data_IF_742257522547
#
_entry.id   IF_742257522547
#
_cell.length_a   1.000
_cell.length_b   1.000
_cell.length_c   1.000
_cell.angle_alpha   90.00
_cell.angle_beta   90.00
_cell.angle_gamma   90.00
#
_symmetry.space_group_name_H-M   'P 1'
#
loop_
_entity.id
_entity.type
_entity.pdbx_description
1 polymer ?
#
# COMPACT_ATOMS: atom_id res chain seq x y z
N UNK A 1 -6.77 13.82 -6.02
CA UNK A 1 -8.26 13.41 -5.49
C UNK A 1 -8.43 14.29 -3.92
N UNK A 2 -8.31 14.64 -3.33
CA UNK A 2 -8.25 14.86 -2.00
C UNK A 2 -9.33 14.39 -0.95
N UNK A 3 -10.25 13.33 -1.30
CA UNK A 3 -11.42 12.22 -0.75
C UNK A 3 -10.25 11.43 -0.01
N UNK A 4 -9.29 10.89 -1.52
CA UNK A 4 -8.17 9.44 -1.16
C UNK A 4 -7.34 10.10 0.15
N UNK A 5 -6.75 11.74 -0.30
CA UNK A 5 -5.75 12.05 0.88
C UNK A 5 -6.56 11.82 2.35
N UNK A 6 -7.85 12.64 2.43
CA UNK A 6 -8.61 12.26 3.54
C UNK A 6 -8.66 10.44 4.07
N UNK A 7 -9.21 9.84 3.41
CA UNK A 7 -8.81 8.62 3.61
C UNK A 7 -7.83 7.65 4.45
N UNK A 8 -6.71 8.22 3.49
CA UNK A 8 -5.55 7.21 3.88
C UNK A 8 -5.38 7.68 5.09
N UNK A 9 -5.35 8.98 5.10
CA UNK A 9 -5.07 10.17 6.49
C UNK A 9 -6.01 8.99 7.84
N UNK A 10 -6.75 8.71 7.75
CA UNK A 10 -7.68 8.53 8.67
C UNK A 10 -7.59 6.89 9.13
N UNK A 11 -7.21 6.33 8.38
CA UNK A 11 -6.71 5.12 8.03
C UNK A 11 -4.93 4.83 8.58
N UNK A 12 -4.36 5.39 8.28
CA UNK A 12 -3.21 5.11 8.80
C UNK A 12 -2.72 5.86 10.04
N UNK A 13 -3.91 7.25 10.45
CA UNK A 13 -3.65 7.73 12.09
C UNK A 13 -4.42 6.82 13.05
N UNK A 14 -5.35 5.82 12.23
CA UNK A 14 -6.08 4.76 13.04
C UNK A 14 -5.03 3.50 12.78
N UNK A 15 -3.97 3.02 12.80
CA UNK A 15 -3.72 1.68 12.26
C UNK A 15 -4.86 1.14 11.73
N UNK A 16 -5.26 1.03 10.73
CA UNK A 16 -6.55 0.05 10.69
C UNK A 16 -6.25 -0.79 9.43
N UNK A 17 -5.44 -0.12 8.58
CA UNK A 17 -5.49 -1.02 7.66
C UNK A 17 -4.88 -2.53 7.88
N UNK A 18 -5.74 -3.38 7.58
CA UNK A 18 -5.46 -4.72 7.50
C UNK A 18 -5.21 -5.49 6.42
N UNK A 19 -5.28 -4.93 5.19
CA UNK A 19 -4.62 -5.04 3.94
C UNK A 19 -5.04 -3.88 2.53
N UNK A 20 -3.88 -3.82 1.34
CA UNK A 20 -4.38 -3.38 0.78
C UNK A 20 -3.48 -4.06 -0.43
N UNK A 21 -4.55 -4.02 -2.09
CA UNK A 21 -3.90 -4.81 -2.87
C UNK A 21 -4.45 -4.04 -4.10
N UNK A 22 -3.65 -3.51 -4.71
CA UNK A 22 -3.64 -2.89 -6.20
C UNK A 22 -3.09 -4.03 -7.29
N UNK A 23 -3.82 -3.73 -8.49
CA UNK A 23 -4.01 -4.35 -9.35
C UNK A 23 -4.30 -3.68 -10.68
N UNK A 24 -4.11 -3.95 -11.58
CA UNK A 24 -4.31 -3.61 -12.89
C UNK A 24 -3.11 -2.08 -13.30
N UNK A 25 -2.33 -2.36 -13.37
CA UNK A 25 -0.97 -0.72 -13.42
C UNK A 25 -1.59 -0.05 -14.45
N UNK A 26 -1.56 1.11 -14.32
CA UNK A 26 -1.61 1.95 -15.86
C UNK A 26 -0.75 1.91 -17.23
N UNK A 27 0.56 1.69 -16.23
CA UNK A 27 1.56 1.57 -17.36
C UNK A 27 1.67 0.30 -17.29
N UNK A 28 2.39 -0.49 -18.84
CA UNK A 28 2.72 -1.60 -18.93
C UNK A 28 4.33 -1.77 -18.21
N UNK A 29 4.78 -0.65 -17.58
CA UNK A 29 6.21 -0.63 -16.79
C UNK A 29 6.34 -1.25 -15.43
N UNK A 30 4.86 -0.94 -15.03
CA UNK A 30 4.71 -0.88 -13.64
C UNK A 30 4.66 -2.43 -12.97
N UNK A 31 4.75 -2.91 -11.71
CA UNK A 31 4.54 -4.51 -11.45
C UNK A 31 3.00 -4.81 -11.68
N UNK A 32 2.56 -6.41 -11.73
CA UNK A 32 1.06 -6.80 -12.21
C UNK A 32 0.11 -6.29 -10.70
N UNK A 33 0.99 -6.25 -9.52
CA UNK A 33 0.31 -6.07 -8.17
C UNK A 33 1.28 -5.82 -7.18
N UNK A 34 0.79 -4.87 -6.42
CA UNK A 34 1.12 -4.48 -5.26
C UNK A 34 0.20 -4.94 -4.02
N UNK A 35 0.81 -5.29 -2.95
CA UNK A 35 0.09 -5.86 -1.98
C UNK A 35 0.62 -5.15 -0.51
N UNK A 36 0.13 -4.27 0.44
CA UNK A 36 0.16 -3.92 1.73
C UNK A 36 -0.41 -4.59 2.79
N UNK A 37 0.67 -4.98 3.14
CA UNK A 37 0.27 -6.35 4.89
C UNK A 37 0.86 -5.40 5.91
N UNK A 38 -0.07 -5.07 7.00
CA UNK A 38 0.67 -4.20 8.50
C UNK A 38 1.53 -5.81 8.91
N UNK A 39 2.87 -5.32 9.61
CA UNK A 39 4.15 -5.96 10.53
C UNK A 39 4.12 -5.48 11.21
N UNK A 40 4.83 -6.08 12.42
CA UNK A 40 5.46 -5.65 13.58
C UNK A 40 6.88 -5.74 13.09
N UNK A 41 7.68 -4.35 13.40
CA UNK A 41 9.08 -4.67 13.47
C UNK A 41 9.30 -3.80 14.44
N UNK A 42 10.24 -4.69 15.25
CA UNK A 42 10.86 -4.19 16.64
C UNK A 42 10.03 -3.37 17.81
N UNK A 43 8.71 -4.19 17.72
CA UNK A 43 7.66 -3.46 18.19
C UNK A 43 6.90 -2.28 17.94
N UNK A 44 7.21 -2.12 16.94
CA UNK A 44 6.58 -0.98 15.97
C UNK A 44 5.34 -1.66 14.99
N UNK A 45 4.17 -1.00 14.70
CA UNK A 45 3.79 -1.26 13.13
C UNK A 45 4.08 -0.34 12.08
N UNK A 46 4.84 -1.37 11.03
CA UNK A 46 5.32 -0.68 10.09
C UNK A 46 4.61 -1.63 8.75
N UNK A 47 4.50 -1.28 8.25
CA UNK A 47 3.60 -1.89 6.60
C UNK A 47 4.70 -2.29 5.34
N UNK A 48 4.53 -3.43 5.08
CA UNK A 48 5.23 -4.41 3.98
C UNK A 48 4.34 -4.25 2.78
N UNK A 49 5.28 -3.22 1.77
CA UNK A 49 4.75 -3.66 0.14
C UNK A 49 5.29 -4.80 -0.51
N UNK A 50 4.60 -5.40 -0.59
CA UNK A 50 5.12 -6.32 -1.55
C UNK A 50 4.98 -6.44 -3.05
N UNK A 51 5.71 -6.24 -4.03
CA UNK A 51 5.39 -6.18 -5.50
C UNK A 51 5.83 -7.53 -5.96
N UNK A 52 4.99 -8.28 -6.74
CA UNK A 52 5.39 -9.13 -7.76
C UNK A 52 5.84 -8.71 -8.97
N UNK A 53 6.97 -9.16 -9.49
CA UNK A 53 7.60 -9.32 -10.55
C UNK A 53 7.54 -10.43 -11.28
N UNK A 54 7.86 -10.58 -12.64
CA UNK A 54 7.87 -11.67 -13.30
C UNK A 54 8.63 -13.24 -12.62
N UNK A 55 9.50 -13.10 -12.18
CA UNK A 55 9.99 -14.05 -11.67
C UNK A 55 10.61 -14.15 -10.17
N UNK A 56 9.84 -13.04 -9.18
CA UNK A 56 9.72 -12.66 -7.78
C UNK A 56 9.76 -11.68 -6.98
N UNK A 57 9.14 -12.03 -6.12
CA UNK A 57 8.70 -10.43 -5.00
C UNK A 57 9.56 -9.78 -4.49
N UNK A 58 9.48 -8.37 -4.57
CA UNK A 58 10.44 -7.67 -3.58
C UNK A 58 9.75 -7.03 -2.19
N UNK A 59 10.12 -6.75 -1.43
CA UNK A 59 9.53 -6.41 0.27
C UNK A 59 10.50 -5.18 0.66
N UNK A 60 9.37 -4.02 0.81
CA UNK A 60 9.98 -3.12 1.73
C UNK A 60 8.97 -2.32 2.21
N UNK A 61 9.38 -2.30 3.86
CA UNK A 61 8.94 -2.21 4.88
C UNK A 61 8.99 -0.49 5.31
N UNK A 62 7.85 0.15 5.56
CA UNK A 62 7.85 1.56 5.56
C UNK A 62 6.63 1.71 6.98
N UNK A 63 7.02 3.03 7.42
CA UNK A 63 6.40 3.80 8.60
C UNK A 63 4.65 3.72 8.34
N UNK A 64 3.90 3.97 9.08
CA UNK A 64 2.68 4.48 8.59
C UNK A 64 2.68 5.63 8.03
N UNK A 65 3.62 6.67 8.52
CA UNK A 65 3.47 7.50 7.02
C UNK A 65 4.40 7.65 5.93
N UNK A 66 5.37 6.86 5.89
CA UNK A 66 5.83 6.72 4.69
C UNK A 66 4.71 5.27 3.36
N UNK A 67 3.96 4.88 4.39
CA UNK A 67 3.24 3.58 3.66
C UNK A 67 1.74 4.45 3.17
N UNK A 68 1.13 5.90 4.13
CA UNK A 68 0.82 6.53 3.62
C UNK A 68 0.53 7.70 2.30
N UNK A 69 1.99 7.57 1.91
CA UNK A 69 2.44 8.58 1.28
C UNK A 69 2.50 7.71 -0.06
N UNK A 70 3.54 6.60 0.07
CA UNK A 70 3.79 5.44 -0.85
C UNK A 70 2.60 4.79 -1.48
N UNK A 71 1.35 4.60 -0.72
CA UNK A 71 0.27 4.07 -0.95
C UNK A 71 -0.65 5.11 -1.68
N UNK A 72 -1.00 6.08 -1.86
CA UNK A 72 -1.07 7.45 -2.33
C UNK A 72 -0.66 7.92 -3.69
N UNK A 73 0.62 7.65 -4.00
CA UNK A 73 0.91 7.06 -5.37
C UNK A 73 0.69 6.06 -6.08
N UNK A 74 0.73 4.91 -5.10
CA UNK A 74 0.42 3.83 -5.99
C UNK A 74 -1.29 3.92 -6.44
N UNK A 75 -2.35 4.61 -5.78
CA UNK A 75 -3.62 4.78 -6.23
C UNK A 75 -3.76 5.17 -7.38
N UNK A 76 -2.36 6.50 -7.68
CA UNK A 76 -3.01 6.90 -9.11
C UNK A 76 -2.60 5.99 -10.08
N UNK A 77 -1.37 5.07 -9.73
CA UNK A 77 -0.53 4.39 -10.84
C UNK A 77 -1.57 3.18 -11.15
N UNK A 78 -2.07 2.73 -10.21
CA UNK A 78 -3.12 1.51 -10.50
C UNK A 78 -4.62 2.03 -10.98
N UNK A 79 -4.88 1.41 -11.85
CA UNK A 79 -6.64 1.03 -12.08
C UNK A 79 -7.68 0.73 -10.93
N UNK A 80 -7.22 -0.28 -9.64
CA UNK A 80 -8.06 -0.64 -9.45
C UNK A 80 -7.14 -1.13 -7.58
N UNK A 81 -7.92 -0.35 -6.70
CA UNK A 81 -7.34 -0.95 -5.36
C UNK A 81 -8.47 -1.40 -4.81
N UNK A 82 -8.50 -2.21 -3.59
CA UNK A 82 -9.07 -2.74 -2.54
C UNK A 82 -7.83 -2.22 -1.15
N UNK A 83 -8.97 -1.81 -0.02
CA UNK A 83 -8.66 -1.33 1.25
C UNK A 83 -9.07 -2.13 1.62
N UNK A 84 -8.76 -3.20 2.95
CA UNK A 84 -9.11 -3.48 3.89
C UNK A 84 -9.18 -3.31 5.61
N UNK A 85 -9.89 -2.76 6.19
CA UNK A 85 -9.77 -2.11 7.18
C UNK A 85 -10.84 -2.82 8.09
N UNK A 86 -9.81 -2.82 9.86
CA UNK A 86 -10.63 -3.29 10.66
C UNK A 86 -11.86 -2.43 11.17
#
# INVERSE_FOLDING_TARGET
MPETATLLRGIFEGLSLTRAVLSKPRSRELPRKVTVDPVELRGETAYRFTTQLADRATHENLTADGARERLGTLLTDYGQALLQTA
#
